data_IF_396112366136
#
_entry.id   IF_396112366136
#
_cell.length_a   1.000
_cell.length_b   1.000
_cell.length_c   1.000
_cell.angle_alpha   90.00
_cell.angle_beta   90.00
_cell.angle_gamma   90.00
#
_symmetry.space_group_name_H-M   'P 1'
#
loop_
_entity.id
_entity.type
_entity.pdbx_description
1 polymer ?
#
# COMPACT_ATOMS: atom_id res chain seq x y z
N UNK A 1 -28.19 -78.94 9.19
CA UNK A 1 -28.00 -77.50 10.36
C UNK A 1 -27.36 -76.20 9.87
N UNK A 2 -28.28 -75.56 9.66
CA UNK A 2 -28.12 -73.88 9.17
C UNK A 2 -27.19 -73.09 9.97
N UNK A 3 -27.02 -72.18 9.37
CA UNK A 3 -26.25 -71.35 10.26
C UNK A 3 -25.78 -70.19 9.12
N UNK A 4 -26.95 -69.13 9.13
CA UNK A 4 -26.89 -68.11 8.51
C UNK A 4 -26.08 -66.80 8.77
N UNK A 5 -24.96 -65.87 8.40
CA UNK A 5 -24.58 -65.19 8.79
C UNK A 5 -24.21 -64.06 7.15
N UNK A 6 -25.18 -62.95 7.59
CA UNK A 6 -25.37 -61.95 6.94
C UNK A 6 -23.88 -60.86 6.24
N UNK A 7 -24.24 -60.50 5.45
CA UNK A 7 -23.39 -59.48 4.55
C UNK A 7 -23.69 -58.15 5.19
N UNK A 8 -23.42 -57.21 5.40
CA UNK A 8 -23.42 -55.88 5.26
C UNK A 8 -22.42 -55.30 4.78
N UNK A 9 -22.16 -54.68 2.97
CA UNK A 9 -23.08 -53.32 2.83
C UNK A 9 -22.78 -52.52 2.48
N UNK A 10 -22.41 -51.99 0.96
CA UNK A 10 -21.66 -50.92 0.53
C UNK A 10 -22.34 -50.02 0.76
N UNK A 11 -21.44 -48.94 0.92
CA UNK A 11 -21.95 -47.61 1.70
C UNK A 11 -20.64 -47.03 0.80
N UNK A 12 -20.80 -46.22 -0.70
CA UNK A 12 -20.23 -45.00 -1.07
C UNK A 12 -21.04 -44.14 -0.71
N UNK A 13 -20.74 -43.44 0.26
CA UNK A 13 -20.61 -42.00 0.57
C UNK A 13 -19.58 -41.13 0.29
N UNK A 14 -19.66 -40.71 -0.64
CA UNK A 14 -19.08 -39.31 -1.31
C UNK A 14 -19.33 -37.93 -0.73
N UNK A 15 -18.93 -37.83 0.97
CA UNK A 15 -19.21 -36.24 1.67
C UNK A 15 -18.42 -35.56 0.32
N UNK A 16 -19.86 -34.99 -0.48
CA UNK A 16 -19.48 -33.71 -1.30
C UNK A 16 -18.33 -32.63 -0.32
N UNK A 17 -17.57 -32.37 -0.76
CA UNK A 17 -16.33 -31.29 -0.04
C UNK A 17 -17.30 -29.95 -0.29
N UNK A 18 -17.68 -29.30 0.20
CA UNK A 18 -18.36 -27.78 0.29
C UNK A 18 -17.44 -26.92 -0.33
N UNK A 19 -17.92 -26.44 -1.80
CA UNK A 19 -17.49 -25.94 -2.81
C UNK A 19 -16.69 -24.54 -1.82
N UNK A 20 -15.76 -24.18 -1.89
CA UNK A 20 -15.08 -23.00 -1.30
C UNK A 20 -15.15 -21.56 -2.04
N UNK A 21 -15.78 -21.67 -3.16
CA UNK A 21 -16.29 -20.53 -4.04
C UNK A 21 -17.87 -19.97 -2.67
N UNK A 22 -18.60 -21.04 -2.34
CA UNK A 22 -20.08 -20.43 -1.53
C UNK A 22 -19.78 -20.17 0.05
N UNK A 23 -18.28 -20.08 0.75
CA UNK A 23 -18.22 -19.68 2.11
C UNK A 23 -17.74 -18.89 1.83
N UNK A 24 -17.23 -17.58 0.81
CA UNK A 24 -17.20 -15.96 0.29
C UNK A 24 -17.61 -15.53 0.50
N UNK A 25 -19.02 -16.01 0.16
CA UNK A 25 -20.01 -14.61 0.12
C UNK A 25 -20.92 -14.76 1.52
N UNK A 26 -20.46 -15.97 2.51
CA UNK A 26 -21.50 -15.75 3.22
C UNK A 26 -20.31 -15.08 4.78
N UNK A 27 -18.88 -14.80 5.09
CA UNK A 27 -18.15 -13.77 5.83
C UNK A 27 -18.49 -12.56 5.44
N UNK A 28 -19.16 -11.73 4.64
CA UNK A 28 -19.16 -10.17 4.20
C UNK A 28 -20.97 -10.26 4.78
N UNK A 29 -21.80 -11.02 4.10
CA UNK A 29 -23.40 -10.96 4.80
C UNK A 29 -23.53 -11.22 6.26
N UNK A 30 -22.75 -11.80 6.60
CA UNK A 30 -22.63 -12.48 8.39
C UNK A 30 -22.34 -10.84 9.36
N UNK A 31 -21.41 -10.31 9.07
CA UNK A 31 -20.81 -9.08 9.34
C UNK A 31 -21.74 -7.77 9.34
N UNK A 32 -22.34 -7.47 7.97
CA UNK A 32 -23.82 -6.69 7.96
C UNK A 32 -25.45 -7.04 8.42
N UNK A 33 -25.68 -8.05 8.70
CA UNK A 33 -27.00 -9.14 9.19
C UNK A 33 -26.76 -8.85 10.69
N UNK A 34 -25.59 -9.07 11.23
CA UNK A 34 -25.64 -9.24 12.62
C UNK A 34 -25.20 -7.74 13.82
N UNK A 35 -26.02 -7.12 13.34
CA UNK A 35 -26.55 -5.67 13.96
C UNK A 35 -27.28 -5.87 15.24
N UNK A 36 -27.10 -6.16 16.54
CA UNK A 36 -27.63 -6.31 17.97
C UNK A 36 -28.51 -5.49 18.05
N UNK A 37 -29.62 -5.09 18.46
CA UNK A 37 -30.34 -3.92 18.20
C UNK A 37 -30.84 -3.54 19.70
N UNK A 38 -29.66 -4.86 20.45
CA UNK A 38 -29.94 -4.47 22.30
C UNK A 38 -28.60 -3.90 23.00
N UNK A 39 -27.98 -2.72 22.04
CA UNK A 39 -26.84 -1.67 23.21
C UNK A 39 -27.54 -0.59 22.95
N UNK A 40 -28.08 0.06 23.84
CA UNK A 40 -28.16 1.28 24.62
C UNK A 40 -26.93 1.68 24.06
N UNK A 41 -27.88 3.28 23.26
CA UNK A 41 -26.05 3.81 23.00
C UNK A 41 -25.49 4.55 23.70
N UNK A 42 -24.48 4.08 24.11
CA UNK A 42 -23.20 5.26 25.41
C UNK A 42 -23.71 6.60 25.35
N UNK A 43 -23.17 7.35 26.25
CA UNK A 43 -23.75 8.67 26.08
C UNK A 43 -22.66 9.49 25.29
N UNK A 44 -23.12 10.07 24.65
CA UNK A 44 -22.12 10.66 23.12
C UNK A 44 -21.19 11.67 24.29
N UNK A 45 -19.96 11.73 23.70
CA UNK A 45 -19.07 12.71 24.32
C UNK A 45 -19.68 13.86 24.25
N UNK A 46 -19.33 14.75 25.49
CA UNK A 46 -19.93 16.28 25.04
C UNK A 46 -19.09 17.08 24.21
N UNK A 47 -19.85 17.44 23.46
CA UNK A 47 -18.90 18.15 22.27
C UNK A 47 -19.06 19.47 22.99
N UNK A 48 -17.77 20.44 23.36
CA UNK A 48 -17.88 21.63 24.16
C UNK A 48 -18.86 22.73 24.09
N UNK A 49 -19.20 22.83 25.07
CA UNK A 49 -20.38 23.86 24.97
C UNK A 49 -19.74 25.17 24.05
N UNK A 50 -20.65 25.50 23.16
CA UNK A 50 -20.57 26.84 22.37
C UNK A 50 -19.52 28.27 23.27
N UNK A 51 -18.77 28.48 22.74
CA UNK A 51 -17.74 29.66 23.23
C UNK A 51 -18.71 30.78 23.83
N UNK A 52 -18.88 31.22 24.77
CA UNK A 52 -19.62 31.97 24.68
C UNK A 52 -19.07 33.84 24.16
N UNK A 53 -19.83 34.74 23.75
CA UNK A 53 -19.18 35.87 23.67
C UNK A 53 -18.13 36.59 24.25
N UNK A 54 -18.09 36.30 25.47
CA UNK A 54 -16.99 36.47 26.44
C UNK A 54 -15.57 35.90 26.79
N UNK A 55 -15.34 34.71 26.10
CA UNK A 55 -14.96 33.57 25.85
C UNK A 55 -14.53 33.93 25.02
N UNK A 56 -14.68 33.91 23.38
CA UNK A 56 -14.23 34.13 22.39
C UNK A 56 -13.09 35.59 22.19
N UNK A 57 -13.74 36.54 23.16
CA UNK A 57 -12.97 38.14 22.88
C UNK A 57 -12.14 37.38 24.18
N UNK A 58 -11.75 37.09 25.16
CA UNK A 58 -10.34 36.31 26.22
C UNK A 58 -9.95 35.70 25.03
N UNK A 59 -10.10 34.93 24.60
CA UNK A 59 -9.63 34.15 23.28
C UNK A 59 -8.88 34.69 22.48
N UNK A 60 -9.37 35.55 21.54
CA UNK A 60 -8.61 37.04 20.77
C UNK A 60 -7.78 38.01 21.50
N UNK A 61 -8.00 38.06 22.79
CA UNK A 61 -7.05 38.71 23.86
C UNK A 61 -5.56 38.30 23.60
N UNK A 62 -5.41 36.76 24.13
CA UNK A 62 -4.93 36.05 24.44
C UNK A 62 -3.68 35.65 23.27
N UNK A 63 -3.96 35.73 21.81
CA UNK A 63 -3.62 35.16 20.51
C UNK A 63 -3.71 36.03 19.41
N UNK A 64 -3.37 37.56 19.78
CA UNK A 64 -2.75 38.78 18.59
C UNK A 64 -2.42 38.11 17.41
N UNK A 65 -1.64 37.25 16.92
CA UNK A 65 -0.72 37.03 16.24
C UNK A 65 -1.45 35.96 15.81
N UNK A 66 -2.93 35.36 15.29
CA UNK A 66 -3.42 35.16 14.66
C UNK A 66 -4.87 35.35 13.71
N UNK A 67 -5.31 37.36 14.12
CA UNK A 67 -5.98 37.60 12.86
C UNK A 67 -4.95 39.08 12.76
N UNK A 68 -4.00 39.39 11.66
CA UNK A 68 -3.90 40.59 11.20
C UNK A 68 -5.02 40.30 10.03
N UNK A 69 -5.93 41.48 9.76
CA UNK A 69 -6.27 41.87 8.75
C UNK A 69 -5.66 42.20 7.53
N UNK A 70 -5.69 41.32 6.45
CA UNK A 70 -4.56 42.26 5.50
C UNK A 70 -5.38 42.79 4.44
N UNK A 71 -5.45 44.05 4.55
CA UNK A 71 -6.37 44.95 3.70
C UNK A 71 -5.05 46.02 2.86
N UNK A 72 -5.29 46.20 1.69
CA UNK A 72 -4.41 46.88 0.51
C UNK A 72 -3.98 45.98 -0.36
N UNK A 73 -4.64 45.30 -1.54
CA UNK A 73 -4.83 45.86 -2.91
C UNK A 73 -3.02 46.07 -3.52
N UNK A 74 -2.72 44.92 -4.37
CA UNK A 74 -1.91 44.88 -5.48
C UNK A 74 -2.89 44.75 -7.13
N UNK A 75 -2.46 45.42 -7.89
CA UNK A 75 -3.13 45.37 -8.90
C UNK A 75 -3.69 44.54 -10.24
N UNK A 76 -4.93 44.22 -10.70
CA UNK A 76 -4.74 43.52 -12.05
C UNK A 76 -3.48 43.23 -12.76
N UNK A 77 -2.81 42.50 -12.84
CA UNK A 77 -1.80 42.25 -14.17
C UNK A 77 -2.76 41.20 -15.10
N UNK A 78 -2.87 41.83 -16.09
CA UNK A 78 -3.19 41.36 -17.78
C UNK A 78 -3.18 39.52 -17.45
N UNK A 79 -3.49 38.72 -17.80
CA UNK A 79 -3.83 37.31 -17.64
C UNK A 79 -3.08 36.88 -19.22
N UNK A 80 -1.73 36.45 -18.98
CA UNK A 80 -1.46 35.70 -20.27
C UNK A 80 -1.99 34.48 -20.21
N UNK A 81 -2.41 34.10 -21.80
CA UNK A 81 -3.05 33.37 -22.13
C UNK A 81 -2.63 31.55 -21.87
N UNK A 82 -3.74 30.97 -20.80
CA UNK A 82 -3.02 29.58 -20.74
C UNK A 82 -3.86 29.07 -21.39
N UNK A 83 -3.06 28.20 -22.21
CA UNK A 83 -2.32 27.36 -23.29
C UNK A 83 -3.52 26.15 -22.41
N UNK A 84 -3.96 25.47 -23.22
CA UNK A 84 -5.85 25.07 -22.71
C UNK A 84 -4.81 23.75 -21.97
N UNK A 85 -4.77 23.15 -21.17
CA UNK A 85 -5.01 22.04 -20.69
C UNK A 85 -5.86 21.01 -21.55
N UNK A 86 -5.08 20.35 -21.89
CA UNK A 86 -5.25 19.40 -22.64
C UNK A 86 -6.09 18.17 -21.91
N UNK A 87 -7.43 18.29 -21.98
CA UNK A 87 -7.94 17.72 -21.14
C UNK A 87 -8.10 15.62 -22.46
N UNK A 88 -7.13 15.20 -21.52
CA UNK A 88 -6.72 13.95 -21.84
C UNK A 88 -7.79 12.87 -21.74
N UNK A 89 -8.05 12.28 -23.17
CA UNK A 89 -9.10 11.47 -23.29
C UNK A 89 -8.42 10.00 -22.47
N UNK A 90 -9.05 9.31 -21.74
CA UNK A 90 -8.89 8.20 -21.18
C UNK A 90 -8.63 7.32 -22.58
N UNK A 91 -7.27 7.33 -22.13
CA UNK A 91 -6.46 5.94 -23.07
C UNK A 91 -7.22 4.79 -22.20
N UNK A 92 -8.08 3.85 -23.66
CA UNK A 92 -8.84 2.88 -23.02
C UNK A 92 -7.70 1.88 -22.69
N UNK A 93 -7.25 1.56 -20.89
CA UNK A 93 -7.20 0.53 -19.90
C UNK A 93 -6.33 1.41 -19.06
N UNK A 94 -6.87 1.51 -17.71
CA UNK A 94 -5.89 1.97 -16.92
C UNK A 94 -5.28 3.63 -17.07
N UNK A 95 -4.82 3.05 -15.35
CA UNK A 95 -3.52 4.24 -15.20
C UNK A 95 -2.17 3.94 -15.32
N UNK A 96 -1.48 4.58 -15.64
CA UNK A 96 0.10 4.08 -15.49
C UNK A 96 0.19 4.09 -13.76
N UNK A 97 0.76 3.17 -13.04
CA UNK A 97 0.83 3.31 -11.38
C UNK A 97 1.97 3.06 -11.41
N UNK A 98 2.73 3.82 -10.76
CA UNK A 98 4.53 3.09 -10.09
C UNK A 98 4.56 3.58 -8.89
N UNK A 99 5.65 2.19 -8.84
CA UNK A 99 6.07 1.93 -7.18
C UNK A 99 6.75 3.35 -6.71
N UNK A 100 6.83 4.01 -5.49
CA UNK A 100 7.30 4.85 -4.80
C UNK A 100 8.86 4.71 -5.54
N UNK A 101 9.34 5.70 -5.56
CA UNK A 101 10.88 6.11 -6.11
C UNK A 101 12.03 5.42 -4.72
N UNK A 102 11.68 5.49 -3.74
CA UNK A 102 12.45 4.95 -2.65
C UNK A 102 12.23 3.25 -2.25
N UNK A 103 11.45 2.57 -3.28
CA UNK A 103 11.42 1.40 -3.01
C UNK A 103 12.60 0.76 -4.31
N UNK A 104 13.54 -0.30 -3.43
CA UNK A 104 14.44 -0.97 -4.52
C UNK A 104 13.76 -1.65 -5.89
N UNK A 105 14.52 -1.42 -6.80
CA UNK A 105 13.49 -2.34 -7.82
C UNK A 105 13.00 -3.77 -8.42
N UNK A 106 14.45 -4.12 -7.70
CA UNK A 106 13.93 -5.82 -7.72
C UNK A 106 12.75 -5.80 -6.90
N UNK A 107 12.22 -5.34 -6.09
CA UNK A 107 10.92 -5.52 -5.61
C UNK A 107 9.60 -4.73 -6.15
N UNK A 108 9.90 -3.45 -6.59
CA UNK A 108 8.93 -3.24 -7.39
C UNK A 108 8.58 -3.81 -8.30
N UNK A 109 9.38 -4.39 -9.16
CA UNK A 109 9.25 -5.60 -10.57
C UNK A 109 8.24 -7.12 -9.80
N UNK A 110 8.38 -7.05 -8.69
CA UNK A 110 7.32 -8.53 -7.79
C UNK A 110 6.07 -7.99 -8.28
N UNK A 111 5.76 -6.35 -8.12
CA UNK A 111 4.47 -5.82 -7.92
C UNK A 111 3.49 -5.50 -9.05
N UNK A 112 4.87 -5.59 -10.56
CA UNK A 112 3.84 -5.27 -11.55
C UNK A 112 2.70 -5.93 -12.07
N UNK A 113 2.71 -6.98 -11.78
CA UNK A 113 1.25 -7.78 -12.24
C UNK A 113 -0.12 -6.92 -11.38
N UNK A 114 0.23 -7.11 -10.18
CA UNK A 114 -0.47 -6.11 -9.32
C UNK A 114 -1.05 -5.20 -9.43
N UNK A 115 -0.12 -3.97 -9.47
CA UNK A 115 0.19 -2.81 -10.18
C UNK A 115 -1.23 -2.62 -11.20
N UNK A 116 -0.61 -3.78 -12.46
CA UNK A 116 -1.73 -3.11 -13.65
C UNK A 116 -2.66 -3.67 -13.28
N UNK A 117 -3.57 -4.64 -12.60
CA UNK A 117 -4.61 -5.14 -12.60
C UNK A 117 -5.64 -4.35 -11.64
N UNK A 118 -5.13 -4.13 -10.52
CA UNK A 118 -4.94 -2.52 -9.72
C UNK A 118 -5.82 -1.32 -10.27
N UNK A 119 -4.70 -1.10 -11.24
CA UNK A 119 -4.86 0.29 -12.00
C UNK A 119 -6.35 0.36 -12.85
N UNK A 120 -6.41 -0.97 -13.80
CA UNK A 120 -7.60 -1.55 -14.39
C UNK A 120 -8.62 -1.47 -13.28
N UNK A 121 -8.89 -2.11 -12.24
CA UNK A 121 -9.78 -1.84 -11.44
C UNK A 121 -10.62 -0.53 -10.86
N UNK A 122 -8.69 0.33 -10.10
CA UNK A 122 -9.42 1.74 -9.85
C UNK A 122 -9.81 2.33 -11.36
N UNK A 123 -9.57 2.58 -12.19
CA UNK A 123 -10.06 3.14 -13.01
C UNK A 123 -11.55 2.60 -13.77
N UNK A 124 -11.39 1.53 -13.23
CA UNK A 124 -13.37 0.84 -13.89
C UNK A 124 -13.96 1.42 -12.72
N UNK A 125 -13.59 1.67 -11.79
CA UNK A 125 -14.66 1.76 -10.75
C UNK A 125 -14.31 3.39 -10.54
N UNK A 126 -13.84 4.42 -11.14
CA UNK A 126 -13.83 5.66 -11.00
C UNK A 126 -12.79 6.25 -9.67
N UNK A 127 -12.13 5.23 -9.50
CA UNK A 127 -10.89 6.31 -7.97
C UNK A 127 -9.89 6.65 -9.11
N UNK A 128 -9.88 8.33 -8.75
CA UNK A 128 -9.35 8.93 -9.36
C UNK A 128 -7.72 8.27 -9.36
N UNK A 129 -6.73 8.97 -10.50
CA UNK A 129 -5.41 8.19 -10.38
C UNK A 129 -4.44 8.85 -9.44
N UNK A 130 -4.92 9.94 -8.98
CA UNK A 130 -3.80 10.72 -7.89
C UNK A 130 -4.00 9.56 -6.35
N UNK A 131 -5.58 9.19 -6.05
CA UNK A 131 -5.78 8.55 -4.91
C UNK A 131 -5.32 6.95 -5.24
N UNK A 132 -5.49 6.58 -6.87
CA UNK A 132 -4.95 5.24 -7.40
C UNK A 132 -3.26 5.05 -6.69
N UNK A 133 -3.00 6.02 -7.32
CA UNK A 133 -1.26 6.37 -6.61
C UNK A 133 -1.15 5.84 -5.38
N UNK A 134 -1.41 6.87 -4.76
CA UNK A 134 -1.96 7.37 -3.47
C UNK A 134 -1.92 5.73 -2.45
N UNK A 135 -3.11 5.52 -3.03
CA UNK A 135 -3.11 3.59 -2.68
C UNK A 135 -2.23 2.39 -2.76
N UNK A 136 -1.55 2.71 -3.55
CA UNK A 136 -0.22 2.13 -4.34
C UNK A 136 0.96 2.29 -3.15
N UNK A 137 1.22 3.47 -3.23
CA UNK A 137 2.54 4.30 -1.91
C UNK A 137 1.94 3.75 -0.73
N UNK A 138 0.58 3.67 -0.02
CA UNK A 138 0.06 3.52 1.17
C UNK A 138 0.29 1.83 1.07
N UNK A 139 -0.10 0.79 0.20
CA UNK A 139 0.32 -0.66 0.43
C UNK A 139 1.47 -1.24 0.47
N UNK A 140 2.65 -0.09 -0.09
CA UNK A 140 4.01 0.01 -0.18
C UNK A 140 4.54 -0.07 1.17
N UNK A 141 4.12 1.06 1.88
CA UNK A 141 4.74 1.11 3.12
C UNK A 141 4.04 0.45 4.19
N UNK A 142 2.87 -0.22 4.01
CA UNK A 142 2.06 -1.23 4.80
C UNK A 142 2.70 -2.28 4.80
N UNK A 143 3.12 -2.83 3.62
CA UNK A 143 3.92 -4.16 3.43
C UNK A 143 5.21 -3.99 4.00
N UNK A 144 6.12 -2.93 3.89
CA UNK A 144 7.06 -2.58 4.41
C UNK A 144 7.14 -2.39 6.12
N UNK A 145 6.38 -2.02 6.69
CA UNK A 145 5.43 -1.85 7.87
C UNK A 145 5.45 -3.38 8.87
N UNK A 146 5.39 -4.55 7.83
CA UNK A 146 4.73 -5.80 8.52
C UNK A 146 5.68 -6.39 8.36
N UNK A 147 7.22 -6.58 7.48
CA UNK A 147 8.47 -6.97 8.17
C UNK A 147 8.75 -7.28 6.05
N UNK A 148 8.21 -7.07 5.46
CA UNK A 148 9.08 -6.65 4.29
C UNK A 148 8.44 -7.41 2.79
N UNK A 149 8.90 -6.93 2.05
CA UNK A 149 8.22 -6.73 0.64
C UNK A 149 9.00 -8.32 0.13
N UNK A 150 7.99 -8.96 0.35
CA UNK A 150 8.71 -10.54 0.09
C UNK A 150 7.97 -11.91 0.68
N UNK A 151 7.20 -11.57 1.73
CA UNK A 151 6.12 -12.76 2.21
C UNK A 151 5.08 -13.04 1.06
N UNK A 152 5.37 -13.62 -0.08
CA UNK A 152 4.55 -13.87 -0.64
C UNK A 152 3.00 -13.02 -1.07
N UNK A 153 2.98 -13.11 -2.48
CA UNK A 153 1.51 -12.86 -2.87
C UNK A 153 0.81 -14.56 -2.79
N UNK A 154 1.23 -15.31 -1.61
CA UNK A 154 0.56 -16.06 -0.89
C UNK A 154 -0.45 -16.08 -0.27
N UNK A 155 -1.85 -16.06 -1.25
CA UNK A 155 -3.15 -15.99 -1.06
C UNK A 155 -3.24 -16.49 0.96
N UNK A 156 -2.97 -15.20 1.17
CA UNK A 156 -3.41 -15.01 2.57
C UNK A 156 -5.08 -15.64 2.92
N UNK A 157 -5.38 -16.71 3.80
CA UNK A 157 -6.69 -16.77 4.63
C UNK A 157 -7.16 -15.90 5.33
N UNK A 158 -8.19 -15.56 5.20
CA UNK A 158 -9.23 -14.81 6.00
C UNK A 158 -8.75 -15.39 7.37
N UNK A 159 -7.90 -15.87 8.03
CA UNK A 159 -7.65 -15.98 9.57
C UNK A 159 -6.66 -15.58 9.54
N UNK A 160 -5.04 -16.19 8.48
CA UNK A 160 -4.01 -15.21 8.65
C UNK A 160 -3.95 -13.83 8.57
N UNK A 161 -4.57 -13.31 7.55
CA UNK A 161 -5.04 -11.61 7.20
C UNK A 161 -5.63 -11.18 9.07
N UNK A 162 -6.84 -11.91 9.46
CA UNK A 162 -7.17 -11.46 10.55
C UNK A 162 -5.90 -11.33 12.04
N UNK A 163 -5.39 -12.38 12.13
CA UNK A 163 -4.36 -12.57 13.28
C UNK A 163 -3.13 -11.83 12.55
N UNK A 164 -2.38 -11.46 11.73
CA UNK A 164 -1.73 -10.49 10.85
C UNK A 164 -1.94 -8.89 11.70
N UNK A 165 -3.64 -8.42 11.25
CA UNK A 165 -4.08 -7.08 11.17
C UNK A 165 -4.50 -7.02 13.48
N UNK A 166 -5.20 -7.78 13.31
CA UNK A 166 -5.12 -7.42 14.93
C UNK A 166 -3.51 -7.57 15.78
N UNK A 167 -2.97 -8.10 15.63
CA UNK A 167 -1.42 -8.00 15.56
C UNK A 167 -1.06 -6.42 15.51
N UNK A 168 -1.12 -5.92 14.41
CA UNK A 168 -0.34 -5.02 13.43
C UNK A 168 -1.33 -3.97 14.37
N UNK A 169 -2.50 -3.41 14.56
CA UNK A 169 -3.23 -2.78 15.28
C UNK A 169 -3.55 -2.82 16.63
N UNK A 170 -3.52 -3.63 17.12
CA UNK A 170 -4.35 -4.02 18.39
C UNK A 170 -5.33 -4.53 18.28
N UNK A 171 -5.31 -5.29 19.58
CA UNK A 171 -6.90 -5.94 19.14
C UNK A 171 -8.01 -4.79 19.18
N UNK A 172 -8.22 -3.51 20.03
CA UNK A 172 -8.98 -2.41 20.47
C UNK A 172 -9.44 -2.09 18.78
N UNK A 173 -8.10 -1.39 18.39
CA UNK A 173 -8.32 -1.12 17.43
C UNK A 173 -8.48 -1.56 15.95
N UNK A 174 -8.70 -3.00 15.64
CA UNK A 174 -8.77 -3.60 14.55
C UNK A 174 -10.55 -3.40 14.49
N UNK A 175 -11.37 -3.64 14.81
CA UNK A 175 -12.86 -3.05 14.82
C UNK A 175 -13.22 -1.99 13.96
N UNK A 176 -12.14 -0.84 14.62
CA UNK A 176 -12.32 0.66 14.28
C UNK A 176 -11.61 0.81 12.51
N UNK A 177 -10.34 -0.14 12.42
CA UNK A 177 -9.44 0.31 10.98
C UNK A 177 -10.79 -0.68 9.65
N UNK A 178 -11.26 -2.10 10.70
CA UNK A 178 -11.91 -2.91 9.46
C UNK A 178 -13.54 -1.87 8.95
N UNK A 179 -13.85 -1.21 9.93
CA UNK A 179 -14.62 -0.37 9.31
C UNK A 179 -13.99 0.52 8.31
N UNK A 180 -13.18 1.39 8.64
CA UNK A 180 -12.57 2.28 7.52
C UNK A 180 -12.27 1.51 6.01
N UNK A 181 -11.68 0.25 6.13
CA UNK A 181 -12.01 -0.70 4.98
C UNK A 181 -12.96 -0.81 4.43
N UNK A 182 -14.28 -1.30 5.39
CA UNK A 182 -15.34 -1.53 4.79
C UNK A 182 -16.11 0.07 3.73
N UNK A 183 -15.71 1.12 4.91
CA UNK A 183 -16.24 2.23 4.05
C UNK A 183 -15.31 2.28 2.91
N UNK A 184 -14.21 2.31 2.61
CA UNK A 184 -12.99 2.58 1.42
C UNK A 184 -13.75 1.60 0.54
N UNK A 185 -13.97 -0.04 0.54
CA UNK A 185 -13.88 -0.39 -0.47
C UNK A 185 -15.52 -0.23 -1.08
N UNK A 186 -16.75 0.18 -0.09
CA UNK A 186 -17.95 0.50 -0.84
C UNK A 186 -18.25 1.81 -1.60
N UNK A 187 -17.05 2.66 -1.26
CA UNK A 187 -17.21 3.67 -1.71
C UNK A 187 -16.46 3.92 -3.06
N UNK A 188 -15.37 2.94 -3.29
CA UNK A 188 -14.46 2.80 -4.70
C UNK A 188 -15.40 2.13 -5.53
N UNK A 189 -17.09 1.15 -5.38
CA UNK A 189 -17.64 0.13 -6.00
C UNK A 189 -17.68 -1.01 -6.22
N UNK A 190 -18.45 -1.57 -6.94
CA UNK A 190 -18.63 -2.76 -7.02
C UNK A 190 -17.47 -3.70 -8.10
N UNK A 191 -17.08 -3.01 -9.01
CA UNK A 191 -16.08 -3.40 -10.11
C UNK A 191 -14.69 -3.58 -8.93
N UNK A 192 -14.11 -2.68 -8.30
CA UNK A 192 -12.81 -2.57 -7.21
C UNK A 192 -13.39 -3.62 -5.88
N UNK A 193 -14.12 -4.03 -5.22
CA UNK A 193 -15.11 -5.29 -4.44
C UNK A 193 -14.40 -6.62 -5.30
N UNK A 194 -15.23 -6.55 -6.34
CA UNK A 194 -14.95 -8.10 -7.34
C UNK A 194 -13.83 -8.27 -7.68
N UNK A 195 -12.81 -7.13 -8.07
CA UNK A 195 -10.96 -6.93 -8.47
C UNK A 195 -10.51 -7.44 -6.75
N UNK A 196 -10.35 -7.06 -5.74
CA UNK A 196 -10.44 -7.91 -4.47
C UNK A 196 -10.67 -9.08 -4.02
N UNK A 197 -12.13 -9.48 -4.71
CA UNK A 197 -12.42 -11.17 -4.09
C UNK A 197 -11.84 -11.51 -5.17
N UNK A 198 -11.92 -11.59 -6.35
CA UNK A 198 -10.92 -12.50 -7.97
C UNK A 198 -9.51 -12.62 -7.48
N UNK A 199 -9.12 -11.49 -6.90
CA UNK A 199 -7.55 -11.57 -6.62
C UNK A 199 -6.58 -11.60 -5.69
N UNK A 200 -7.77 -12.35 -4.97
CA UNK A 200 -7.52 -12.51 -3.21
C UNK A 200 -6.93 -11.53 -2.88
N UNK A 201 -7.00 -10.38 -2.96
CA UNK A 201 -5.71 -8.71 -2.38
C UNK A 201 -7.24 -8.38 -1.40
N UNK A 202 -8.33 -8.75 -1.51
CA UNK A 202 -9.44 -8.69 -0.08
C UNK A 202 -8.74 -9.16 1.16
N UNK A 203 -8.15 -10.78 1.23
CA UNK A 203 -7.25 -10.43 2.36
C UNK A 203 -5.66 -10.32 2.58
N UNK A 204 -5.22 -9.57 1.74
CA UNK A 204 -4.01 -8.71 2.26
C UNK A 204 -3.96 -8.22 3.53
N UNK A 205 -3.05 -7.90 4.21
CA UNK A 205 -2.89 -7.41 5.81
C UNK A 205 -2.97 -5.87 4.96
N UNK A 206 -1.39 -6.19 3.76
CA UNK A 206 -1.03 -4.37 3.35
C UNK A 206 -1.87 -3.63 2.89
N UNK A 207 -2.67 -4.53 1.76
CA UNK A 207 -4.44 -4.02 1.42
C UNK A 207 -4.82 -3.56 1.99
N UNK A 208 -5.55 -4.12 3.23
CA UNK A 208 -6.37 -3.59 4.60
C UNK A 208 -5.88 -2.39 5.20
N UNK A 209 -4.50 -2.22 5.82
CA UNK A 209 -4.05 -1.19 6.30
C UNK A 209 -4.08 -0.31 4.93
N UNK A 210 -3.93 -0.05 3.57
CA UNK A 210 -3.61 0.75 2.77
C UNK A 210 -5.09 1.18 2.11
N UNK A 211 -6.28 0.43 2.75
CA UNK A 211 -7.60 0.78 2.51
C UNK A 211 -7.94 1.78 3.72
N UNK A 212 -7.54 1.45 5.05
CA UNK A 212 -8.13 1.64 6.20
C UNK A 212 -7.55 3.35 6.34
N UNK A 213 -6.36 4.00 5.28
CA UNK A 213 -5.92 5.30 5.32
C UNK A 213 -6.15 5.61 4.05
N UNK A 214 -7.37 5.55 3.44
CA UNK A 214 -8.19 5.88 2.27
C UNK A 214 -8.71 7.18 2.34
N UNK A 215 -9.34 7.78 3.21
CA UNK A 215 -9.39 9.47 3.73
C UNK A 215 -8.00 9.85 4.02
N UNK A 216 -7.23 9.60 4.46
CA UNK A 216 -5.94 10.54 4.22
C UNK A 216 -5.56 10.80 3.12
N UNK A 217 -5.62 10.23 2.07
CA UNK A 217 -5.55 10.11 1.00
C UNK A 217 -6.50 11.60 0.19
N UNK A 218 -7.30 11.74 0.91
CA UNK A 218 -8.16 12.95 0.28
C UNK A 218 -7.91 14.61 0.62
N UNK A 219 -6.72 14.28 1.71
CA UNK A 219 -6.10 15.54 2.63
C UNK A 219 -5.35 16.30 1.77
N UNK A 220 -5.33 18.09 1.31
CA UNK A 220 -4.71 18.39 0.59
C UNK A 220 -2.91 18.51 1.76
N UNK A 221 -2.23 19.24 0.72
CA UNK A 221 -1.15 19.35 1.65
C UNK A 221 -0.27 19.83 2.94
N UNK A 222 -1.46 20.89 2.98
CA UNK A 222 -1.45 21.91 4.07
C UNK A 222 -2.19 20.89 5.59
N UNK A 223 -3.41 20.35 5.24
CA UNK A 223 -3.94 19.50 6.00
C UNK A 223 -2.94 18.46 6.26
N UNK A 224 -2.15 17.62 5.65
CA UNK A 224 -1.58 16.25 5.76
C UNK A 224 -0.26 16.63 6.74
N UNK A 225 0.32 17.93 6.13
CA UNK A 225 1.27 18.29 6.79
C UNK A 225 0.85 18.62 8.25
N UNK A 226 -0.81 19.47 8.81
CA UNK A 226 -0.69 19.90 10.17
C UNK A 226 -1.37 18.31 10.69
N UNK A 227 -1.56 17.31 10.30
CA UNK A 227 -1.96 16.06 10.85
C UNK A 227 -0.62 15.27 11.05
N UNK A 228 0.79 15.56 10.17
CA UNK A 228 2.15 14.38 10.12
C UNK A 228 2.58 15.81 11.23
N UNK A 229 2.48 16.95 11.41
CA UNK A 229 3.19 17.97 12.58
C UNK A 229 2.19 17.26 13.90
N UNK A 230 1.25 17.17 13.79
CA UNK A 230 0.76 16.95 15.50
C UNK A 230 1.04 15.35 15.82
N UNK A 231 1.51 14.51 14.55
CA UNK A 231 1.79 12.79 15.18
C UNK A 231 3.63 12.84 15.49
N UNK A 232 3.99 13.50 15.09
CA UNK A 232 5.57 13.97 15.15
C UNK A 232 6.04 14.95 16.71
N UNK A 233 5.10 15.94 16.77
CA UNK A 233 5.22 17.06 17.68
C UNK A 233 4.87 16.62 19.09
N UNK A 234 4.14 15.78 19.46
CA UNK A 234 3.55 15.18 20.68
C UNK A 234 4.39 14.08 20.78
N UNK A 235 5.83 13.83 21.94
CA UNK A 235 6.43 12.59 22.16
C UNK A 235 5.39 11.46 22.82
N UNK A 236 4.27 11.68 23.12
CA UNK A 236 3.32 10.74 23.99
C UNK A 236 2.61 9.95 22.47
N UNK A 237 2.48 10.45 21.33
CA UNK A 237 2.02 9.94 20.39
C UNK A 237 2.23 8.79 20.05
N UNK A 238 1.57 7.71 19.50
CA UNK A 238 1.80 6.29 19.06
C UNK A 238 2.96 6.28 18.11
N UNK A 239 3.05 7.11 17.22
CA UNK A 239 4.52 7.22 16.80
C UNK A 239 5.90 7.10 17.52
N UNK A 240 5.44 7.76 18.55
CA UNK A 240 7.15 7.52 19.66
C UNK A 240 6.79 6.54 20.40
N UNK A 241 5.62 5.68 20.59
CA UNK A 241 5.39 4.33 21.46
C UNK A 241 6.64 3.56 21.20
N UNK A 242 7.06 2.75 22.53
CA UNK A 242 7.95 1.35 22.25
C UNK A 242 6.67 0.06 21.63
N UNK A 243 5.44 0.35 22.09
CA UNK A 243 4.50 -0.84 21.78
C UNK A 243 4.76 -0.91 20.18
N UNK A 244 4.50 -2.25 19.55
CA UNK A 244 5.15 -2.14 18.21
C UNK A 244 3.85 -1.77 17.74
N UNK A 245 2.52 -2.14 18.07
CA UNK A 245 0.95 -1.99 17.54
C UNK A 245 0.59 -1.10 17.61
N UNK A 246 0.96 0.19 17.94
CA UNK A 246 0.88 1.48 18.05
C UNK A 246 1.40 1.97 17.41
N UNK A 247 3.33 1.89 17.12
CA UNK A 247 4.02 2.78 16.28
C UNK A 247 4.30 2.14 14.81
N UNK A 248 4.09 1.01 14.55
CA UNK A 248 3.74 0.66 13.05
C UNK A 248 3.01 1.37 12.70
N UNK A 249 1.71 1.22 12.60
CA UNK A 249 0.39 1.62 12.31
C UNK A 249 0.87 3.21 12.23
N UNK A 250 1.39 3.76 13.36
CA UNK A 250 1.81 5.60 13.46
C UNK A 250 2.66 5.91 12.25
N UNK A 251 3.64 4.98 12.12
CA UNK A 251 4.65 5.16 10.99
C UNK A 251 4.66 5.23 9.88
N UNK A 252 3.63 3.73 9.41
CA UNK A 252 2.95 3.79 7.96
C UNK A 252 2.09 5.23 7.90
N UNK A 253 1.39 5.72 8.53
CA UNK A 253 0.54 6.84 8.33
C UNK A 253 1.21 8.41 8.18
N UNK A 254 2.40 7.99 9.10
CA UNK A 254 3.09 9.03 8.86
C UNK A 254 4.35 9.35 7.69
N UNK A 255 4.66 7.99 7.12
CA UNK A 255 5.02 7.97 5.57
C UNK A 255 4.03 8.41 4.68
N UNK A 256 2.99 7.79 4.47
CA UNK A 256 2.00 8.33 3.76
C UNK A 256 1.67 9.98 3.93
N UNK A 257 1.51 10.75 4.78
CA UNK A 257 1.29 11.90 5.49
C UNK A 257 2.63 12.71 4.66
N UNK A 258 3.50 12.55 4.90
CA UNK A 258 4.58 12.97 4.27
C UNK A 258 4.76 12.81 2.53
N UNK A 259 4.80 11.94 1.85
CA UNK A 259 3.98 11.83 0.76
C UNK A 259 3.08 12.87 0.34
N UNK A 260 2.00 13.07 1.02
CA UNK A 260 1.34 13.69 0.54
C UNK A 260 1.74 15.45 1.05
N UNK A 261 2.39 15.55 1.86
CA UNK A 261 2.42 17.03 2.22
C UNK A 261 3.40 17.19 1.23
N UNK A 262 4.46 16.49 0.79
CA UNK A 262 5.69 16.97 -0.11
C UNK A 262 5.49 16.67 -1.30
N UNK A 263 4.33 16.36 -1.78
CA UNK A 263 3.90 15.38 -2.89
C UNK A 263 4.63 17.10 -3.86
N UNK A 264 5.56 16.58 -4.95
CA UNK A 264 5.40 17.81 -6.38
C UNK A 264 4.37 18.68 -6.94
N UNK A 265 4.36 19.16 -6.96
CA UNK A 265 2.96 20.24 -7.94
C UNK A 265 2.87 19.54 -9.82
N UNK A 266 4.00 18.62 -10.04
CA UNK A 266 4.78 18.61 -10.97
C UNK A 266 4.21 17.30 -11.90
N UNK A 267 3.68 17.65 -13.50
CA UNK A 267 2.65 16.51 -13.93
C UNK A 267 3.12 15.51 -13.92
N UNK A 268 2.44 14.01 -13.78
CA UNK A 268 3.15 12.70 -14.03
C UNK A 268 4.40 12.51 -15.21
N UNK A 269 3.71 13.16 -16.54
CA UNK A 269 4.82 13.20 -17.52
C UNK A 269 6.27 13.22 -17.11
N UNK A 270 6.81 14.29 -16.35
CA UNK A 270 7.94 14.06 -16.28
C UNK A 270 8.25 12.66 -15.16
N UNK A 271 7.59 12.04 -14.41
CA UNK A 271 8.30 11.02 -14.00
C UNK A 271 8.30 9.81 -14.62
N UNK A 272 7.34 9.18 -15.61
CA UNK A 272 7.09 8.68 -15.92
C UNK A 272 8.51 8.56 -17.00
N UNK A 273 9.27 9.64 -17.47
CA UNK A 273 10.49 9.48 -18.41
C UNK A 273 11.67 9.27 -17.77
N UNK A 274 11.86 9.94 -15.98
CA UNK A 274 12.76 8.90 -15.37
C UNK A 274 12.80 7.33 -15.17
N UNK A 275 11.85 7.03 -14.83
CA UNK A 275 11.37 5.59 -14.09
C UNK A 275 11.66 4.86 -15.43
N UNK A 276 11.04 5.05 -16.58
CA UNK A 276 11.48 4.09 -17.64
C UNK A 276 13.56 4.03 -18.14
N UNK A 277 13.76 5.32 -17.85
CA UNK A 277 15.17 5.36 -17.90
C UNK A 277 15.99 4.59 -16.58
N UNK A 278 15.25 4.46 -15.38
CA UNK A 278 15.84 4.10 -14.18
C UNK A 278 15.70 2.01 -14.54
N UNK A 279 14.78 2.23 -15.39
CA UNK A 279 14.35 0.49 -15.27
C UNK A 279 15.50 -0.02 -16.70
N UNK A 280 15.72 0.78 -17.77
CA UNK A 280 16.39 0.51 -18.82
C UNK A 280 17.78 0.12 -18.05
N UNK A 281 18.05 1.17 -16.92
CA UNK A 281 19.25 1.28 -16.33
C UNK A 281 19.87 0.19 -15.62
N UNK A 282 18.83 -0.54 -14.66
CA UNK A 282 18.73 -1.93 -13.79
C UNK A 282 18.55 -2.34 -14.65
N UNK A 283 17.90 -3.03 -15.88
CA UNK A 283 18.14 -4.20 -16.58
C UNK A 283 19.38 -3.85 -17.10
N UNK A 284 19.94 -3.23 -17.70
CA UNK A 284 21.38 -3.22 -18.22
C UNK A 284 22.31 -3.68 -17.25
N UNK A 285 21.97 -3.28 -15.98
CA UNK A 285 22.90 -4.04 -14.45
C UNK A 285 22.76 -5.17 -14.37
N UNK A 286 21.34 -5.72 -14.17
CA UNK A 286 20.98 -7.06 -13.89
C UNK A 286 21.20 -7.84 -14.89
N UNK A 287 21.73 -7.59 -16.68
CA UNK A 287 22.46 -8.15 -17.89
C UNK A 287 24.03 -8.19 -17.22
N UNK A 288 24.44 -6.99 -16.52
CA UNK A 288 25.64 -7.25 -16.77
C UNK A 288 26.09 -8.25 -15.49
N UNK A 289 25.65 -8.24 -14.31
CA UNK A 289 25.93 -9.23 -12.98
C UNK A 289 25.49 -10.66 -14.08
N UNK A 290 24.35 -11.15 -14.67
CA UNK A 290 24.36 -12.52 -15.27
C UNK A 290 25.46 -12.91 -15.89
N UNK A 291 25.90 -11.78 -16.85
CA UNK A 291 27.04 -11.96 -18.04
C UNK A 291 28.11 -12.25 -17.07
N UNK A 292 28.69 -11.26 -15.81
CA UNK A 292 29.47 -11.62 -15.12
C UNK A 292 29.46 -12.97 -14.30
N UNK A 293 28.34 -13.12 -14.01
CA UNK A 293 28.42 -14.50 -13.11
C UNK A 293 28.89 -16.07 -14.08
N UNK A 294 28.30 -15.70 -15.45
CA UNK A 294 28.58 -16.97 -16.64
C UNK A 294 30.01 -16.40 -16.63
N UNK A 295 30.83 -15.75 -16.93
CA UNK A 295 31.82 -15.66 -17.41
C UNK A 295 33.25 -15.66 -15.76
N UNK A 296 32.50 -15.72 -14.78
CA UNK A 296 33.19 -16.27 -13.62
C UNK A 296 33.23 -17.36 -13.38
N UNK A 297 31.79 -18.32 -13.70
CA UNK A 297 31.79 -19.85 -13.81
C UNK A 297 33.00 -20.29 -14.62
N UNK A 298 32.62 -19.67 -15.94
CA UNK A 298 34.02 -20.41 -17.04
C UNK A 298 35.07 -20.24 -16.20
N UNK A 299 35.82 -18.91 -16.15
CA UNK A 299 37.16 -18.93 -15.61
C UNK A 299 37.61 -19.36 -14.14
N UNK A 300 36.62 -19.89 -13.18
CA UNK A 300 36.41 -21.03 -12.37
C UNK A 300 36.86 -22.45 -13.10
N UNK A 301 36.07 -23.04 -14.18
CA UNK A 301 36.18 -24.09 -14.40
C UNK A 301 37.69 -24.46 -15.30
N UNK A 302 38.28 -23.18 -16.05
CA UNK A 302 39.59 -22.97 -16.70
C UNK A 302 40.72 -23.28 -15.45
N UNK A 303 40.75 -22.68 -14.67
CA UNK A 303 41.05 -22.86 -13.24
C UNK A 303 41.54 -23.81 -13.00
N UNK A 304 39.99 -24.87 -12.74
CA UNK A 304 40.58 -26.37 -12.21
C UNK A 304 40.85 -27.40 -13.10
N UNK A 305 40.05 -27.39 -14.20
CA UNK A 305 40.54 -28.20 -15.49
C UNK A 305 41.43 -27.60 -16.57
N UNK A 306 42.31 -26.24 -16.48
CA UNK A 306 42.75 -26.40 -17.76
C UNK A 306 44.45 -26.73 -17.46
N UNK A 307 45.31 -26.67 -18.51
CA UNK A 307 46.86 -26.68 -18.31
C UNK A 307 47.19 -25.51 -17.51
N UNK A 308 48.20 -25.64 -17.22
CA UNK A 308 49.35 -24.79 -16.35
C UNK A 308 49.11 -23.29 -17.16
N UNK A 309 49.27 -22.82 -18.63
CA UNK A 309 49.27 -21.70 -18.86
C UNK A 309 47.67 -21.21 -19.34
N UNK A 310 46.58 -22.30 -19.33
CA UNK A 310 45.43 -21.70 -18.96
C UNK A 310 44.99 -21.50 -17.78
N UNK A 311 45.49 -21.98 -16.98
CA UNK A 311 44.97 -21.48 -15.18
C UNK A 311 45.66 -20.26 -15.00
N UNK A 312 46.62 -20.02 -15.41
CA UNK A 312 47.59 -18.78 -15.13
C UNK A 312 46.92 -17.45 -16.08
N UNK A 313 46.12 -17.73 -17.02
CA UNK A 313 45.78 -16.81 -17.92
C UNK A 313 43.91 -16.47 -16.85
N UNK A 314 43.14 -17.79 -16.73
CA UNK A 314 41.93 -17.38 -16.43
C UNK A 314 42.53 -16.87 -15.06
N UNK A 315 43.42 -16.78 -14.07
CA UNK A 315 43.68 -16.02 -12.84
C UNK A 315 43.55 -14.75 -12.99
N UNK A 316 44.54 -14.25 -13.95
CA UNK A 316 44.68 -13.04 -14.44
C UNK A 316 43.29 -12.06 -14.84
N UNK A 317 42.75 -13.32 -15.39
CA UNK A 317 40.82 -12.71 -16.19
C UNK A 317 39.77 -12.59 -15.00
N UNK A 318 40.35 -13.52 -13.97
CA UNK A 318 39.32 -13.27 -12.68
C UNK A 318 39.76 -12.17 -11.49
N UNK A 319 41.05 -11.81 -11.57
CA UNK A 319 41.61 -10.48 -10.71
C UNK A 319 40.57 -9.20 -11.79
N UNK A 320 40.79 -9.46 -12.61
CA UNK A 320 39.93 -8.16 -13.66
C UNK A 320 38.70 -7.92 -13.86
N UNK A 321 38.19 -9.39 -13.82
CA UNK A 321 36.87 -9.23 -13.49
C UNK A 321 36.19 -8.97 -12.00
N UNK A 322 36.85 -9.54 -11.17
CA UNK A 322 36.66 -8.89 -9.89
C UNK A 322 36.91 -7.59 -9.61
N UNK A 323 37.89 -7.03 -9.61
CA UNK A 323 38.38 -5.32 -9.94
C UNK A 323 37.25 -4.57 -11.13
N UNK A 324 36.03 -5.38 -12.09
CA UNK A 324 34.96 -4.65 -12.44
C UNK A 324 34.18 -4.51 -11.93
N UNK A 325 33.62 -5.60 -11.13
CA UNK A 325 32.34 -5.63 -10.40
C UNK A 325 32.39 -4.90 -9.11
N UNK A 326 33.69 -4.53 -8.75
CA UNK A 326 34.14 -4.02 -7.71
C UNK A 326 33.96 -2.14 -7.83
N UNK A 327 33.77 -1.48 -8.91
CA UNK A 327 33.67 -0.53 -8.99
C UNK A 327 32.44 -0.18 -9.64
#
# INVERSE_FOLDING_TARGET
>A
MDNERTNPGSSDDIIGSPDPEGAARAAVDTYLKKGDPSTTPAPAPRFGRPMTPDEARDFRARNPQIYEPRLAAEEPTEPEPLEPATEQEPAAGGYVLEAPGDVPTHVAMKWDETLTSFSEAASASGVSEPIAQGLVASFIDADAALGGYGQGENSYTLEDARSTLQSFWGREAYDVNMKKVAKAVNSAGDRFKQWLDDSGMGNSPSVCIALSMADDLKLTKPQAQAELNKLISDQKSDYFSRDPWRSKPAVARVQLLSRIANAEDAPSKARTTNVVASVRADEAQIERRAAADAQAKELLQQMRNGNATQRAAAEKKWIELTARISR
#
